data_IF_399169817204
#
_entry.id   IF_399169817204
#
_cell.length_a   1.000
_cell.length_b   1.000
_cell.length_c   1.000
_cell.angle_alpha   90.00
_cell.angle_beta   90.00
_cell.angle_gamma   90.00
#
_symmetry.space_group_name_H-M   'P 1'
#
loop_
_entity.id
_entity.type
_entity.pdbx_description
1 polymer ?
#
# COMPACT_ATOMS: atom_id res chain seq x y z
N UNK A 1 -8.07 -11.83 0.63
CA UNK A 1 -9.00 -10.98 0.55
C UNK A 1 -9.27 -10.23 1.49
N UNK A 2 -7.95 -9.96 2.53
CA UNK A 2 -8.32 -9.00 3.59
C UNK A 2 -7.31 -7.39 2.98
N UNK A 3 -6.69 -7.60 2.06
CA UNK A 3 -5.75 -6.51 2.25
C UNK A 3 -6.83 -5.31 1.54
N UNK A 4 -7.57 -5.70 0.60
CA UNK A 4 -8.53 -4.72 -0.25
C UNK A 4 -9.49 -3.77 0.67
N UNK A 5 -9.50 -4.06 1.88
CA UNK A 5 -10.82 -3.34 2.56
C UNK A 5 -9.43 -2.24 3.49
N UNK A 6 -8.12 -2.42 3.57
CA UNK A 6 -7.33 -1.10 3.91
C UNK A 6 -7.86 0.08 3.30
N UNK A 7 -7.77 -0.18 2.39
CA UNK A 7 -7.35 1.16 1.53
C UNK A 7 -9.36 1.82 0.70
N UNK A 8 -10.31 1.45 1.27
CA UNK A 8 -11.46 1.72 1.09
C UNK A 8 -11.53 2.49 2.62
N UNK A 9 -10.87 3.08 2.89
CA UNK A 9 -11.59 2.97 4.60
C UNK A 9 -11.00 4.80 4.98
N UNK A 10 -10.26 5.30 3.41
CA UNK A 10 -9.85 6.47 4.05
C UNK A 10 -10.07 7.28 2.64
N UNK A 11 -11.00 7.80 2.19
CA UNK A 11 -11.05 8.83 1.06
C UNK A 11 -10.61 9.83 1.19
N UNK A 12 -10.74 10.70 2.41
CA UNK A 12 -10.33 12.28 3.08
C UNK A 12 -9.05 12.42 2.66
N UNK A 13 -7.84 12.10 2.44
CA UNK A 13 -6.88 12.29 2.38
C UNK A 13 -5.89 12.76 1.00
N UNK A 14 -6.77 12.37 0.06
CA UNK A 14 -6.60 12.84 -1.99
C UNK A 14 -7.00 13.85 -2.20
N UNK A 15 -8.45 14.22 -1.45
CA UNK A 15 -9.48 14.73 -2.11
C UNK A 15 -9.08 16.05 -2.28
N UNK A 16 -7.49 16.79 -2.40
CA UNK A 16 -7.18 18.38 -2.03
C UNK A 16 -6.42 18.36 -3.94
N UNK A 17 -6.08 17.01 -4.88
CA UNK A 17 -5.40 17.22 -5.76
C UNK A 17 -6.11 17.73 -7.17
N UNK A 18 -7.70 17.62 -7.33
CA UNK A 18 -7.93 17.59 -8.61
C UNK A 18 -8.85 18.46 -8.81
N UNK A 19 -8.55 19.76 -9.85
CA UNK A 19 -9.01 20.59 -10.79
C UNK A 19 -9.08 21.99 -9.28
N UNK A 20 -8.11 22.76 -9.85
CA UNK A 20 -7.93 23.99 -9.87
C UNK A 20 -7.73 24.29 -11.35
N UNK A 21 -8.97 24.31 -12.23
CA UNK A 21 -8.91 24.31 -13.48
C UNK A 21 -7.94 26.21 -13.67
N UNK A 22 -7.18 26.19 -14.85
CA UNK A 22 -6.59 27.75 -15.07
C UNK A 22 -7.50 28.39 -15.39
N UNK A 23 -8.08 29.79 -14.80
CA UNK A 23 -8.88 30.77 -15.36
C UNK A 23 -7.70 31.45 -15.70
N UNK A 24 -7.85 32.08 -16.79
CA UNK A 24 -7.17 33.24 -17.52
C UNK A 24 -7.42 34.19 -16.29
N UNK A 25 -6.12 35.08 -16.14
CA UNK A 25 -6.14 35.91 -15.01
C UNK A 25 -7.21 37.06 -15.90
N UNK A 26 -8.37 37.22 -15.72
CA UNK A 26 -8.73 38.37 -15.98
C UNK A 26 -8.40 39.58 -14.94
N UNK A 27 -7.64 40.47 -15.61
CA UNK A 27 -7.12 41.73 -14.91
C UNK A 27 -8.45 41.83 -14.05
N UNK A 28 -8.13 42.23 -12.71
CA UNK A 28 -9.66 43.09 -11.97
C UNK A 28 -9.35 43.99 -12.61
N UNK A 29 -10.66 44.37 -13.02
CA UNK A 29 -10.80 45.52 -13.42
C UNK A 29 -10.66 46.74 -12.16
N UNK A 30 -9.66 47.56 -12.14
CA UNK A 30 -9.76 48.28 -10.70
C UNK A 30 -11.13 48.28 -10.71
N UNK A 31 -10.82 48.19 -8.78
CA UNK A 31 -12.15 48.56 -8.22
C UNK A 31 -12.42 50.03 -8.02
N UNK A 32 -12.32 50.24 -9.21
CA UNK A 32 -13.54 52.20 -8.84
C UNK A 32 -14.66 51.80 -8.16
N UNK A 33 -14.26 51.77 -6.74
CA UNK A 33 -15.83 52.28 -5.75
C UNK A 33 -16.46 52.92 -6.63
N UNK A 34 -17.39 51.87 -6.77
CA UNK A 34 -18.89 52.03 -7.76
C UNK A 34 -19.49 53.88 -6.64
N UNK A 35 -19.34 54.75 -7.40
CA UNK A 35 -20.37 55.41 -7.46
C UNK A 35 -21.50 55.64 -7.90
N UNK A 36 -22.19 54.24 -6.89
CA UNK A 36 -23.81 54.06 -6.64
C UNK A 36 -24.21 55.13 -6.00
N UNK A 37 -25.34 56.05 -6.80
CA UNK A 37 -26.03 57.49 -6.03
C UNK A 37 -26.95 56.94 -4.96
N UNK A 38 -26.38 57.16 -3.72
CA UNK A 38 -26.74 56.80 -2.41
C UNK A 38 -26.29 56.56 -1.00
N UNK A 39 -25.65 57.63 -1.04
CA UNK A 39 -24.45 57.50 0.23
C UNK A 39 -23.29 58.81 0.68
N UNK A 40 -23.95 59.23 1.39
CA UNK A 40 -23.09 60.26 1.84
C UNK A 40 -21.74 59.96 1.63
N UNK A 41 -20.86 60.75 0.63
CA UNK A 41 -19.83 60.21 0.25
C UNK A 41 -18.74 61.11 0.97
N UNK A 42 -18.13 60.52 2.11
CA UNK A 42 -17.23 60.85 3.39
C UNK A 42 -16.06 60.42 2.36
N UNK A 43 -15.29 61.56 1.63
CA UNK A 43 -14.05 61.64 1.19
C UNK A 43 -13.05 60.62 2.05
N UNK A 44 -12.44 59.10 1.85
CA UNK A 44 -11.92 58.76 2.62
C UNK A 44 -10.49 59.75 2.73
N UNK A 45 -9.91 60.07 4.48
CA UNK A 45 -9.26 60.60 4.83
C UNK A 45 -7.63 60.21 3.85
N UNK A 46 -7.25 61.41 3.20
CA UNK A 46 -6.06 60.78 2.30
C UNK A 46 -4.83 60.40 2.55
N UNK A 47 -4.76 59.86 4.25
CA UNK A 47 -3.80 59.23 5.32
C UNK A 47 -4.41 57.69 5.14
N UNK A 48 -5.77 57.47 4.85
CA UNK A 48 -6.17 55.81 5.06
C UNK A 48 -6.31 55.64 3.79
N UNK A 49 -6.60 56.42 2.85
CA UNK A 49 -6.27 55.80 1.45
C UNK A 49 -4.98 55.56 0.68
N UNK A 50 -4.03 56.37 1.60
CA UNK A 50 -2.56 55.97 1.07
C UNK A 50 -2.25 54.39 1.94
N UNK A 51 -3.19 54.51 2.97
CA UNK A 51 -2.34 53.26 3.80
C UNK A 51 -3.03 52.04 3.08
N UNK A 52 -4.25 52.29 2.39
CA UNK A 52 -5.43 51.07 1.72
C UNK A 52 -4.19 50.75 0.85
N UNK A 53 -3.63 51.85 -0.41
CA UNK A 53 -2.81 51.69 -0.98
C UNK A 53 -1.61 50.52 -1.03
N UNK A 54 -0.98 51.00 -0.19
CA UNK A 54 0.49 50.81 0.60
C UNK A 54 -0.57 49.03 1.23
N UNK A 55 -0.73 48.51 1.59
CA UNK A 55 -1.12 47.43 2.23
C UNK A 55 -1.57 46.56 1.12
N UNK A 56 -2.54 47.33 -0.25
CA UNK A 56 -2.80 46.07 -1.11
C UNK A 56 -1.58 45.86 -2.42
N UNK A 57 -0.51 46.90 -2.50
CA UNK A 57 0.58 46.52 -2.65
C UNK A 57 1.19 45.37 -2.34
N UNK A 58 1.30 45.74 -0.76
CA UNK A 58 2.17 44.35 -0.23
C UNK A 58 1.71 43.39 -0.62
N UNK A 59 0.00 42.92 -0.27
CA UNK A 59 -0.36 41.86 -0.60
C UNK A 59 -0.57 41.37 -2.00
N UNK A 60 -0.38 42.56 -2.85
CA UNK A 60 -0.22 41.62 -4.42
C UNK A 60 1.61 41.24 -4.62
N UNK A 61 2.11 42.19 -4.30
CA UNK A 61 3.58 41.51 -3.99
C UNK A 61 3.87 40.27 -3.68
N UNK A 62 3.68 39.73 -2.17
CA UNK A 62 3.41 38.47 -1.32
C UNK A 62 2.77 37.93 -2.37
N UNK A 63 1.62 37.68 -2.69
CA UNK A 63 0.45 37.20 -3.52
C UNK A 63 1.27 36.27 -4.67
N UNK A 64 1.93 37.55 -5.64
CA UNK A 64 2.88 37.20 -6.81
C UNK A 64 4.03 36.21 -6.62
N UNK A 65 4.90 36.27 -5.89
CA UNK A 65 6.11 36.13 -5.15
C UNK A 65 5.59 34.19 -4.77
N UNK A 66 4.80 34.39 -3.79
CA UNK A 66 3.99 32.77 -3.45
C UNK A 66 3.80 32.37 -4.67
N UNK A 67 3.34 32.41 -5.37
CA UNK A 67 2.61 32.05 -7.20
C UNK A 67 4.15 32.13 -7.94
N UNK A 68 4.95 32.81 -7.60
CA UNK A 68 6.54 32.07 -8.59
C UNK A 68 6.99 31.05 -8.04
N UNK A 69 6.80 30.92 -6.49
CA UNK A 69 7.70 30.34 -5.49
C UNK A 69 7.19 28.93 -5.55
N UNK A 70 5.42 28.52 -5.87
CA UNK A 70 4.97 27.47 -5.73
C UNK A 70 5.36 26.77 -7.38
N UNK A 71 5.31 27.80 -8.42
CA UNK A 71 5.71 27.20 -9.96
C UNK A 71 7.08 26.85 -9.84
N UNK A 72 7.98 27.77 -9.05
CA UNK A 72 10.06 26.83 -9.30
C UNK A 72 9.51 25.27 -8.66
N UNK A 73 8.64 25.26 -7.35
CA UNK A 73 9.13 24.36 -6.62
C UNK A 73 8.22 23.13 -7.68
N UNK A 74 7.15 23.35 -8.04
CA UNK A 74 6.67 22.47 -9.40
C UNK A 74 7.74 22.05 -10.65
N UNK A 75 8.28 22.86 -10.75
CA UNK A 75 9.37 22.40 -11.69
C UNK A 75 10.11 21.60 -11.27
N UNK A 76 10.84 22.06 -10.07
CA UNK A 76 12.24 21.36 -9.22
C UNK A 76 11.27 19.48 -8.98
N UNK A 77 10.62 19.69 -8.61
CA UNK A 77 9.55 18.19 -8.60
C UNK A 77 9.54 17.59 -9.92
N UNK A 78 9.00 18.24 -10.90
CA UNK A 78 9.17 17.67 -12.53
C UNK A 78 10.50 17.67 -12.80
N UNK A 79 11.27 17.87 -12.41
CA UNK A 79 12.48 17.90 -12.96
C UNK A 79 13.57 16.24 -12.13
N UNK A 80 12.73 15.71 -11.13
CA UNK A 80 12.95 14.92 -10.40
C UNK A 80 12.14 13.31 -10.06
N UNK A 81 11.10 13.88 -10.65
CA UNK A 81 9.90 12.99 -9.95
C UNK A 81 8.96 12.51 -11.38
N UNK A 82 8.62 11.48 -11.35
CA UNK A 82 7.97 10.79 -12.30
C UNK A 82 7.06 9.72 -11.73
N UNK A 83 6.24 10.31 -12.53
CA UNK A 83 4.61 9.98 -11.85
C UNK A 83 4.43 8.30 -12.18
N UNK A 84 3.60 7.37 -11.26
CA UNK A 84 3.74 6.34 -11.81
C UNK A 84 2.80 6.20 -13.16
N UNK A 85 1.77 6.74 -13.25
CA UNK A 85 1.31 6.65 -14.90
C UNK A 85 2.06 6.98 -16.38
N UNK A 86 3.27 8.21 -15.72
CA UNK A 86 3.90 8.02 -17.17
C UNK A 86 5.32 7.13 -17.15
N UNK A 87 5.36 6.11 -16.16
CA UNK A 87 6.69 5.55 -16.45
C UNK A 87 6.46 4.12 -17.29
N UNK A 88 7.47 4.27 -17.97
CA UNK A 88 7.20 2.59 -19.17
C UNK A 88 6.83 1.17 -18.31
N UNK A 89 6.42 0.81 -19.01
CA UNK A 89 6.43 -1.04 -18.44
C UNK A 89 7.91 -1.68 -18.14
N UNK A 90 8.93 -1.20 -18.62
CA UNK A 90 10.10 -1.56 -18.22
C UNK A 90 10.78 -0.96 -17.23
N UNK A 91 10.44 0.36 -17.36
CA UNK A 91 10.85 0.87 -15.86
C UNK A 91 9.96 1.02 -14.08
N UNK A 92 8.62 0.29 -14.69
CA UNK A 92 7.92 -0.56 -13.63
C UNK A 92 8.49 -1.79 -13.24
N UNK A 93 8.51 -2.39 -14.04
CA UNK A 93 9.18 -4.07 -14.24
C UNK A 93 10.64 -4.10 -13.45
N UNK A 94 11.44 -2.71 -13.36
CA UNK A 94 12.84 -2.55 -12.41
C UNK A 94 12.80 -2.55 -10.84
N UNK A 95 11.99 -1.73 -11.07
CA UNK A 95 11.26 -1.15 -9.53
C UNK A 95 10.18 -2.50 -9.11
N UNK A 96 10.29 -3.37 -9.49
CA UNK A 96 9.69 -4.85 -8.79
C UNK A 96 10.21 -5.83 -8.63
N UNK A 97 10.55 -5.56 -7.63
CA UNK A 97 11.21 -7.17 -6.56
C UNK A 97 10.31 -8.30 -6.53
N UNK A 98 10.57 -9.85 -6.87
CA UNK A 98 9.95 -10.48 -6.92
C UNK A 98 10.11 -10.64 -5.21
N UNK A 99 9.58 -11.57 -3.92
CA UNK A 99 9.74 -12.45 -3.29
C UNK A 99 10.80 -13.70 -3.92
N UNK A 100 11.54 -13.84 -3.42
CA UNK A 100 12.76 -15.08 -3.69
C UNK A 100 13.31 -15.93 -3.08
N UNK A 101 11.72 -16.22 -2.07
CA UNK A 101 12.00 -16.87 -0.89
C UNK A 101 12.49 -18.25 -0.47
N UNK A 102 12.23 -18.98 -2.16
CA UNK A 102 12.67 -21.01 -2.14
C UNK A 102 13.68 -20.45 -3.54
N UNK A 103 14.75 -19.64 -4.00
CA UNK A 103 15.57 -19.03 -4.84
C UNK A 103 16.90 -20.07 -4.19
N UNK A 104 17.47 -20.76 -4.84
CA UNK A 104 18.51 -21.66 -4.20
C UNK A 104 18.46 -22.95 -3.41
N UNK A 105 17.39 -23.13 -2.99
CA UNK A 105 16.93 -24.09 -2.00
C UNK A 105 16.41 -25.43 -2.28
N UNK A 106 17.88 -26.14 -1.82
CA UNK A 106 17.94 -27.26 -2.35
C UNK A 106 16.98 -28.31 -2.04
N UNK A 107 16.85 -28.68 -3.51
CA UNK A 107 15.37 -29.73 -3.07
C UNK A 107 15.96 -30.88 -2.69
N UNK A 108 15.22 -31.74 -1.76
CA UNK A 108 15.39 -33.20 -1.10
C UNK A 108 15.25 -34.33 -2.39
N UNK A 109 16.06 -34.76 -2.64
CA UNK A 109 15.80 -36.17 -3.58
C UNK A 109 16.33 -37.16 -2.70
N UNK A 110 15.25 -38.67 -2.81
CA UNK A 110 15.29 -39.34 -2.12
C UNK A 110 14.60 -40.26 -2.96
N UNK A 111 15.02 -41.96 -3.61
CA UNK A 111 14.45 -42.54 -4.21
C UNK A 111 13.70 -42.28 -5.32
N UNK A 112 14.70 -41.39 -6.43
CA UNK A 112 13.59 -40.65 -7.24
C UNK A 112 13.25 -39.30 -7.17
N UNK A 113 12.52 -39.48 -6.18
CA UNK A 113 11.62 -38.62 -5.93
C UNK A 113 12.04 -36.68 -4.89
N UNK A 114 11.80 -35.85 -5.90
CA UNK A 114 12.17 -34.36 -5.31
C UNK A 114 11.12 -33.77 -4.71
N UNK A 115 11.81 -33.65 -3.32
CA UNK A 115 11.20 -32.63 -2.31
C UNK A 115 11.08 -31.31 -2.25
N UNK A 116 10.38 -30.49 -3.22
CA UNK A 116 11.17 -29.14 -3.31
C UNK A 116 10.21 -28.74 -1.96
N UNK A 117 11.09 -27.35 -1.17
CA UNK A 117 10.04 -26.64 0.16
C UNK A 117 8.73 -26.11 -0.42
N UNK A 118 8.57 -25.26 -1.58
CA UNK A 118 7.40 -25.52 -2.28
C UNK A 118 6.35 -26.38 -1.93
N UNK A 119 6.67 -27.36 -2.88
CA UNK A 119 5.81 -28.59 -2.72
C UNK A 119 5.24 -28.73 -1.25
N UNK A 120 6.39 -29.14 -0.56
CA UNK A 120 6.14 -29.00 0.96
C UNK A 120 5.22 -28.52 1.79
N UNK A 121 5.67 -26.90 1.60
CA UNK A 121 4.82 -25.84 2.10
C UNK A 121 3.08 -25.70 1.27
N UNK A 122 2.73 -25.95 0.12
CA UNK A 122 1.79 -26.77 -0.49
C UNK A 122 0.94 -27.91 0.02
N UNK A 123 1.81 -28.81 0.38
CA UNK A 123 1.29 -30.51 1.31
C UNK A 123 0.34 -29.97 2.52
N UNK A 124 1.12 -28.90 3.30
CA UNK A 124 0.79 -28.48 4.39
C UNK A 124 0.15 -27.72 4.50
N UNK A 125 -0.50 -26.71 3.29
CA UNK A 125 -1.64 -25.55 3.10
C UNK A 125 -2.93 -26.61 2.63
N UNK A 126 -2.99 -27.53 2.05
CA UNK A 126 -4.00 -28.39 1.79
C UNK A 126 -4.39 -29.53 3.45
N UNK A 127 -3.58 -29.40 3.92
CA UNK A 127 -4.15 -30.35 5.17
C UNK A 127 -5.64 -29.46 5.93
N UNK A 128 -6.37 -29.78 6.67
CA UNK A 128 -7.38 -29.60 7.44
C UNK A 128 -6.71 -28.96 8.52
N UNK A 129 -7.84 -27.00 9.16
CA UNK A 129 -6.65 -26.99 10.00
C UNK A 129 -6.51 -27.14 11.21
N UNK A 130 -7.53 -27.96 12.12
CA UNK A 130 -7.07 -28.81 13.27
C UNK A 130 -5.78 -29.62 13.30
N UNK A 131 -5.55 -30.31 11.63
CA UNK A 131 -4.40 -31.77 11.90
C UNK A 131 -3.19 -30.72 11.16
N UNK A 132 -3.53 -29.19 10.38
CA UNK A 132 -2.06 -28.67 10.55
C UNK A 132 -1.45 -28.10 12.13
N UNK A 133 -2.58 -27.65 12.59
CA UNK A 133 -2.30 -26.98 13.85
C UNK A 133 -1.26 -28.28 14.60
N UNK A 134 -1.95 -29.19 14.78
CA UNK A 134 -1.30 -30.33 15.74
C UNK A 134 -0.12 -30.98 15.08
N UNK A 135 0.61 -30.78 14.05
CA UNK A 135 1.50 -31.14 12.70
C UNK A 135 2.74 -30.00 13.44
N UNK A 136 2.44 -28.68 12.89
CA UNK A 136 3.09 -27.47 13.59
C UNK A 136 3.13 -27.29 14.88
N UNK A 137 2.56 -27.61 15.46
CA UNK A 137 3.16 -27.56 17.21
C UNK A 137 3.92 -28.66 17.78
N UNK A 138 3.86 -30.33 17.14
CA UNK A 138 4.74 -31.07 17.26
C UNK A 138 5.81 -30.59 16.87
N UNK A 139 6.50 -30.56 15.41
CA UNK A 139 7.29 -30.32 15.12
C UNK A 139 8.22 -28.89 15.51
N UNK A 140 7.72 -27.76 15.59
CA UNK A 140 7.77 -26.47 15.16
C UNK A 140 8.22 -26.00 17.30
N UNK A 141 7.07 -26.24 17.71
CA UNK A 141 7.28 -26.05 19.28
C UNK A 141 7.78 -27.34 20.52
N UNK A 142 8.08 -28.09 19.75
CA UNK A 142 8.32 -29.36 20.27
C UNK A 142 7.38 -30.03 21.43
N UNK A 143 6.51 -29.60 20.82
CA UNK A 143 5.22 -30.00 21.86
C UNK A 143 4.40 -31.54 21.90
N UNK A 144 4.43 -32.17 23.26
CA UNK A 144 4.32 -33.64 22.71
C UNK A 144 2.45 -33.58 22.70
N UNK A 145 1.63 -35.06 22.61
CA UNK A 145 0.32 -35.24 22.42
C UNK A 145 -0.25 -34.41 23.55
N UNK A 146 0.27 -34.71 24.85
CA UNK A 146 -0.77 -34.62 25.94
C UNK A 146 -0.70 -33.29 25.94
N UNK A 147 0.61 -32.22 25.86
CA UNK A 147 0.73 -30.66 25.72
C UNK A 147 -0.30 -29.83 25.15
N UNK A 148 -0.22 -30.98 23.96
CA UNK A 148 -1.55 -30.36 22.58
C UNK A 148 -2.81 -30.86 22.52
N UNK A 149 -3.17 -31.44 23.58
CA UNK A 149 -4.46 -32.10 23.94
C UNK A 149 -4.97 -31.08 24.87
N UNK A 150 -4.03 -30.62 25.89
CA UNK A 150 -4.88 -29.89 26.80
C UNK A 150 -4.50 -28.36 26.24
N UNK A 151 -3.96 -28.02 25.32
CA UNK A 151 -3.81 -26.38 24.79
C UNK A 151 -5.24 -26.87 23.66
N UNK A 152 -6.10 -27.57 23.25
CA UNK A 152 -7.32 -28.04 22.18
C UNK A 152 -8.23 -28.11 23.62
N UNK A 153 -8.03 -28.76 24.75
CA UNK A 153 -8.99 -29.26 25.43
C UNK A 153 -10.09 -30.72 24.59
N UNK A 154 -9.11 -31.31 24.36
CA UNK A 154 -9.47 -32.63 23.16
C UNK A 154 -8.59 -33.77 23.80
N UNK A 155 -9.05 -35.17 23.81
CA UNK A 155 -8.50 -36.21 24.21
C UNK A 155 -6.86 -36.14 23.15
N UNK A 156 -5.84 -36.79 24.37
CA UNK A 156 -4.64 -37.03 23.61
C UNK A 156 -4.56 -38.05 22.72
N UNK A 157 -5.52 -39.38 22.47
CA UNK A 157 -6.15 -40.25 21.70
C UNK A 157 -6.46 -39.50 19.87
N UNK A 158 -7.06 -38.48 20.25
CA UNK A 158 -7.49 -37.16 18.78
C UNK A 158 -6.58 -36.61 18.12
N UNK A 159 -5.41 -35.95 19.41
CA UNK A 159 -4.32 -35.67 18.55
C UNK A 159 -3.41 -36.38 17.92
N UNK A 160 -3.09 -37.60 18.87
CA UNK A 160 -2.59 -39.05 18.11
C UNK A 160 -3.07 -38.99 16.89
N UNK A 161 -4.30 -39.75 16.64
CA UNK A 161 -5.12 -39.65 15.46
C UNK A 161 -4.79 -38.06 14.42
N UNK A 162 -5.33 -37.29 14.63
CA UNK A 162 -5.00 -36.06 14.20
C UNK A 162 -3.58 -36.16 13.08
N UNK A 163 -2.43 -36.09 14.02
CA UNK A 163 -0.65 -36.12 13.77
C UNK A 163 -0.74 -37.42 12.53
N UNK A 164 -1.23 -38.60 12.95
CA UNK A 164 -1.01 -39.68 12.29
C UNK A 164 -1.83 -39.74 10.83
N UNK A 165 -2.67 -39.34 11.16
CA UNK A 165 -3.69 -39.05 9.39
C UNK A 165 -3.09 -38.36 8.78
N UNK A 166 -2.73 -36.90 9.69
CA UNK A 166 -1.56 -36.04 8.45
C UNK A 166 -0.73 -36.35 7.90
N UNK A 167 0.27 -37.11 8.57
CA UNK A 167 1.14 -38.03 7.76
C UNK A 167 0.97 -38.81 6.78
N UNK A 168 -0.28 -39.33 6.72
CA UNK A 168 -1.23 -40.26 5.34
C UNK A 168 -1.31 -39.28 4.79
N UNK A 169 -2.09 -38.27 4.92
CA UNK A 169 -2.20 -37.40 3.75
C UNK A 169 -1.20 -36.32 3.35
N UNK A 170 0.09 -35.93 4.12
CA UNK A 170 1.10 -35.59 3.33
C UNK A 170 2.20 -36.51 2.35
N UNK A 171 2.21 -37.78 2.76
CA UNK A 171 2.78 -38.54 1.80
C UNK A 171 1.92 -38.90 0.45
N UNK A 172 0.62 -38.98 1.13
CA UNK A 172 0.00 -39.31 -0.92
C UNK A 172 0.00 -38.24 -1.29
N UNK A 173 0.08 -36.68 -0.56
CA UNK A 173 0.13 -35.32 -1.51
C UNK A 173 1.65 -35.37 -2.30
N UNK A 174 2.72 -35.84 -1.40
CA UNK A 174 4.09 -35.48 -1.92
C UNK A 174 4.24 -36.91 -2.99
N UNK A 175 3.35 -37.91 -2.81
CA UNK A 175 3.39 -38.95 -3.76
C UNK A 175 2.85 -38.60 -5.05
N UNK A 176 1.77 -38.35 -4.88
CA UNK A 176 0.96 -37.81 -6.62
C UNK A 176 1.93 -36.77 -7.17
N UNK A 177 2.25 -35.79 -6.37
CA UNK A 177 2.83 -34.25 -6.80
C UNK A 177 4.62 -34.35 -6.81
N UNK A 178 4.87 -35.68 -6.67
CA UNK A 178 6.42 -35.40 -6.72
C UNK A 178 6.97 -35.46 -8.43
N UNK A 179 6.31 -35.94 -8.99
CA UNK A 179 7.04 -36.15 -10.23
C UNK A 179 6.75 -34.98 -11.33
N UNK A 180 5.98 -34.04 -10.64
CA UNK A 180 5.03 -32.93 -11.73
C UNK A 180 6.04 -31.61 -11.79
N UNK A 181 7.07 -31.20 -10.56
CA UNK A 181 7.67 -30.28 -9.98
C UNK A 181 8.98 -30.59 -11.23
N UNK A 182 9.46 -30.93 -12.37
CA UNK A 182 10.77 -31.03 -12.98
C UNK A 182 11.43 -29.87 -13.46
N UNK A 183 9.97 -29.25 -14.02
CA UNK A 183 10.01 -27.76 -14.99
C UNK A 183 10.32 -26.13 -13.96
N UNK A 184 11.07 -25.10 -14.34
CA UNK A 184 11.13 -24.00 -13.45
C UNK A 184 12.38 -23.76 -13.07
#
# INVERSE_FOLDING_TARGET
>A
MLLKKFFEKNPKIFGVFFKRQYCPAKRGKHHQLSNEKGGENVEPNRREFIKQCAFQKFCNTVLHNEACDAHKELHRHKAREITFSDLTLEEARQLHTFDEYFKGEIAFERAGKKITPKLLLEAIRTLPEEKRKAVLLYYFEGMNDTEIAELFDTSRSTIQYRRTSSFELLKKYLEENADEWDEW
#
